data_IF_949309255672
#
_entry.id   IF_949309255672
#
_cell.length_a   1.000
_cell.length_b   1.000
_cell.length_c   1.000
_cell.angle_alpha   90.00
_cell.angle_beta   90.00
_cell.angle_gamma   90.00
#
_symmetry.space_group_name_H-M   'P 1'
#
loop_
_entity.id
_entity.type
_entity.pdbx_description
1 polymer ?
#
# COMPACT_ATOMS: atom_id res chain seq x y z
N UNK A 1 -81.69 1.94 -6.23
CA UNK A 1 -82.14 3.38 -6.62
C UNK A 1 -81.41 4.42 -6.21
N UNK A 2 -81.40 5.11 -5.47
CA UNK A 2 -80.85 6.18 -5.15
C UNK A 2 -79.09 6.28 -5.09
N UNK A 3 -78.93 4.87 -4.63
CA UNK A 3 -77.26 4.98 -4.64
C UNK A 3 -76.53 5.14 -6.04
N UNK A 4 -77.42 4.43 -7.19
CA UNK A 4 -77.15 4.51 -8.66
C UNK A 4 -77.20 5.97 -9.25
N UNK A 5 -77.93 6.65 -8.40
CA UNK A 5 -78.61 8.41 -9.16
C UNK A 5 -77.10 9.18 -8.88
N UNK A 6 -76.52 9.07 -7.95
CA UNK A 6 -75.81 9.96 -7.62
C UNK A 6 -73.85 9.50 -7.46
N UNK A 7 -73.38 9.73 -8.09
CA UNK A 7 -71.89 9.20 -8.47
C UNK A 7 -71.12 9.45 -7.23
N UNK A 8 -71.59 10.43 -6.02
CA UNK A 8 -70.81 10.92 -5.09
C UNK A 8 -71.27 9.86 -3.64
N UNK A 9 -72.53 9.30 -3.95
CA UNK A 9 -72.58 8.16 -3.35
C UNK A 9 -72.13 6.95 -3.12
N UNK A 10 -71.47 6.62 -4.88
CA UNK A 10 -70.74 5.15 -5.01
C UNK A 10 -69.79 5.59 -4.43
N UNK A 11 -68.83 6.53 -4.54
CA UNK A 11 -67.83 7.12 -4.32
C UNK A 11 -67.45 6.87 -3.07
N UNK A 12 -68.41 7.34 -1.99
CA UNK A 12 -68.40 7.34 -0.46
C UNK A 12 -68.46 5.73 0.25
N UNK A 13 -69.23 4.42 -0.58
CA UNK A 13 -69.39 3.45 -0.36
C UNK A 13 -67.93 2.87 -0.75
N UNK A 14 -67.34 3.15 -2.15
CA UNK A 14 -66.23 2.70 -2.78
C UNK A 14 -65.13 3.21 -1.05
N UNK A 15 -65.01 4.14 -0.58
CA UNK A 15 -64.56 4.95 -0.03
C UNK A 15 -64.18 4.07 1.31
N UNK A 16 -65.23 4.29 1.95
CA UNK A 16 -65.60 3.38 3.05
C UNK A 16 -65.28 1.88 3.47
N UNK A 17 -65.35 0.89 2.55
CA UNK A 17 -64.88 -0.49 1.65
C UNK A 17 -63.30 -0.24 1.98
N UNK A 18 -62.90 0.47 0.71
CA UNK A 18 -61.32 0.60 0.93
C UNK A 18 -60.58 0.75 2.67
N UNK A 19 -61.47 1.75 3.17
CA UNK A 19 -60.98 2.05 4.91
C UNK A 19 -60.74 0.98 5.69
N UNK A 20 -62.18 -0.08 5.28
CA UNK A 20 -62.69 -0.94 6.12
C UNK A 20 -60.97 -1.93 5.95
N UNK A 21 -61.05 -2.05 4.43
CA UNK A 21 -59.85 -3.06 4.14
C UNK A 21 -58.62 -2.50 4.93
N UNK A 22 -58.27 -1.48 4.31
CA UNK A 22 -57.06 -0.76 5.00
C UNK A 22 -56.57 -1.00 6.43
N UNK A 23 -57.77 -0.75 6.97
CA UNK A 23 -57.84 -0.98 8.59
C UNK A 23 -57.31 -2.58 8.85
N UNK A 24 -58.11 -3.14 8.37
CA UNK A 24 -58.23 -4.33 8.65
C UNK A 24 -56.70 -5.60 7.84
N UNK A 25 -56.00 -4.83 6.80
CA UNK A 25 -54.49 -5.26 6.34
C UNK A 25 -53.37 -4.51 6.07
N UNK A 26 -54.04 -3.29 6.46
CA UNK A 26 -52.49 -2.01 5.69
C UNK A 26 -51.43 -2.72 7.10
N UNK A 27 -50.01 -3.33 6.28
CA UNK A 27 -49.09 -3.01 7.08
C UNK A 27 -48.45 -1.93 7.01
N UNK A 28 -47.30 -1.76 8.23
CA UNK A 28 -46.48 -1.01 8.52
C UNK A 28 -45.44 -0.92 7.40
N UNK A 29 -45.70 0.79 6.56
CA UNK A 29 -44.38 0.74 5.37
C UNK A 29 -43.07 0.17 5.95
N UNK A 30 -42.28 -0.42 4.84
CA UNK A 30 -41.12 -0.94 5.33
C UNK A 30 -39.85 -0.10 4.82
N UNK A 31 -40.65 1.01 3.60
CA UNK A 31 -39.90 1.47 2.86
C UNK A 31 -39.99 3.12 3.78
N UNK A 32 -39.00 3.69 4.04
CA UNK A 32 -38.52 5.13 4.35
C UNK A 32 -38.72 5.98 3.00
N UNK A 33 -40.01 6.87 2.94
CA UNK A 33 -39.71 7.80 1.83
C UNK A 33 -39.39 8.69 2.48
N UNK A 34 -37.86 9.04 1.53
CA UNK A 34 -36.98 10.49 1.66
C UNK A 34 -37.54 11.25 0.54
N UNK A 35 -37.35 12.94 1.13
CA UNK A 35 -37.56 13.40 0.50
C UNK A 35 -36.19 14.17 -0.23
N UNK A 36 -35.46 13.37 -0.43
CA UNK A 36 -34.08 13.87 -0.69
C UNK A 36 -34.06 13.32 -2.35
N UNK A 37 -33.98 14.13 -3.24
CA UNK A 37 -33.48 13.76 -4.77
C UNK A 37 -32.86 12.69 -5.55
N UNK A 38 -33.66 11.77 -5.78
CA UNK A 38 -32.62 10.91 -6.27
C UNK A 38 -31.98 10.97 -7.10
N UNK A 39 -31.52 12.14 -7.94
CA UNK A 39 -31.51 12.93 -8.99
C UNK A 39 -29.73 12.64 -8.82
N UNK A 40 -29.11 12.85 -7.15
CA UNK A 40 -28.24 12.87 -6.70
C UNK A 40 -27.40 12.11 -5.86
N UNK A 41 -28.19 10.30 -5.98
CA UNK A 41 -27.43 9.50 -5.61
C UNK A 41 -26.65 9.05 -5.98
N UNK A 42 -24.93 9.13 -5.46
CA UNK A 42 -24.13 8.75 -5.92
C UNK A 42 -23.96 6.92 -5.99
N UNK A 43 -23.57 6.31 -6.96
CA UNK A 43 -23.26 4.81 -6.67
C UNK A 43 -22.35 4.63 -5.45
N UNK A 44 -21.70 5.20 -4.74
CA UNK A 44 -21.04 5.01 -3.60
C UNK A 44 -22.27 5.39 -2.12
N UNK A 45 -23.08 5.71 -2.50
CA UNK A 45 -23.80 6.17 -1.26
C UNK A 45 -25.02 4.71 -1.02
N UNK A 46 -24.92 4.02 -2.06
CA UNK A 46 -25.29 2.65 -1.93
C UNK A 46 -24.64 1.62 -1.32
N UNK A 47 -22.96 1.77 -1.36
CA UNK A 47 -21.70 1.11 -0.79
C UNK A 47 -21.95 0.62 0.65
N UNK A 48 -21.51 0.00 1.39
CA UNK A 48 -21.74 -0.34 2.99
C UNK A 48 -20.21 -0.21 2.84
N UNK A 49 -19.88 1.16 3.87
CA UNK A 49 -18.33 1.49 4.34
C UNK A 49 -17.69 0.54 4.85
N UNK A 50 -17.12 -0.60 4.41
CA UNK A 50 -16.63 -1.72 5.07
C UNK A 50 -14.58 -1.46 4.67
N UNK A 51 -13.91 -1.40 6.17
CA UNK A 51 -12.74 -2.37 6.21
C UNK A 51 -12.36 -2.95 5.51
N UNK A 52 -11.46 -3.27 4.37
CA UNK A 52 -10.83 -4.40 3.50
C UNK A 52 -9.43 -4.50 3.16
N UNK A 53 -9.46 -5.64 3.25
CA UNK A 53 -7.20 -6.31 2.96
C UNK A 53 -7.70 -6.14 1.40
N UNK A 54 -6.94 -5.15 1.27
CA UNK A 54 -6.32 -5.43 -0.50
C UNK A 54 -5.14 -5.99 -0.63
N UNK A 55 -4.57 -6.86 -1.73
CA UNK A 55 -3.77 -7.80 -1.84
C UNK A 55 -3.12 -7.52 -2.78
N UNK A 56 -1.79 -6.98 -3.74
CA UNK A 56 -1.39 -7.01 -4.59
C UNK A 56 -0.28 -7.98 -5.07
N UNK A 57 0.04 -8.78 -5.97
CA UNK A 57 1.45 -9.49 -6.03
C UNK A 57 2.14 -9.29 -7.08
N UNK A 58 3.36 -9.80 -6.76
CA UNK A 58 4.97 -9.85 -7.30
C UNK A 58 4.07 -9.46 -9.11
N UNK A 59 3.14 -10.45 -9.35
CA UNK A 59 2.88 -11.14 -10.54
C UNK A 59 1.31 -10.06 -11.13
N UNK A 60 1.48 -9.54 -10.61
CA UNK A 60 0.07 -8.61 -10.80
C UNK A 60 -1.29 -9.13 -10.63
N UNK A 61 -1.52 -9.69 -9.77
CA UNK A 61 -2.92 -9.72 -9.57
C UNK A 61 -3.20 -8.99 -7.81
N UNK A 62 -4.65 -8.72 -8.20
CA UNK A 62 -5.28 -8.17 -7.22
C UNK A 62 -6.54 -8.74 -6.62
N UNK A 63 -7.21 -8.60 -5.22
CA UNK A 63 -8.02 -8.47 -4.89
C UNK A 63 -8.50 -7.89 -3.75
N UNK A 64 -9.88 -7.72 -3.15
CA UNK A 64 -10.14 -7.31 -1.59
C UNK A 64 -10.69 -8.49 -0.76
N UNK A 65 -10.61 -8.39 0.22
CA UNK A 65 -11.46 -9.25 1.14
C UNK A 65 -11.93 -8.78 2.44
N UNK A 66 -13.04 -8.92 3.17
CA UNK A 66 -13.50 -8.02 4.22
C UNK A 66 -12.41 -8.19 5.20
N UNK A 67 -12.32 -7.54 6.62
CA UNK A 67 -10.82 -7.56 7.18
C UNK A 67 -11.84 -8.34 8.06
N UNK A 68 -12.99 -8.51 8.70
CA UNK A 68 -14.08 -9.65 9.20
C UNK A 68 -13.26 -10.97 8.89
N UNK A 69 -13.27 -11.47 7.92
CA UNK A 69 -12.97 -12.83 7.10
C UNK A 69 -11.77 -13.44 7.81
N UNK A 70 -10.78 -12.29 8.22
CA UNK A 70 -9.58 -12.37 9.12
C UNK A 70 -9.84 -12.14 10.33
N UNK A 71 -10.14 -13.22 11.46
CA UNK A 71 -10.68 -13.26 12.50
C UNK A 71 -9.62 -13.18 13.42
N UNK A 72 -9.09 -12.33 14.62
CA UNK A 72 -7.86 -12.64 15.47
C UNK A 72 -8.10 -13.89 16.52
N UNK A 73 -6.85 -14.55 16.44
CA UNK A 73 -6.34 -15.51 16.58
C UNK A 73 -6.03 -15.59 18.43
N UNK A 74 -6.55 -16.57 18.91
CA UNK A 74 -5.59 -16.27 20.36
C UNK A 74 -4.16 -16.88 20.64
N UNK A 75 -3.40 -16.67 21.56
CA UNK A 75 -2.32 -17.00 21.41
C UNK A 75 -1.58 -18.63 21.32
N UNK A 76 -1.30 -18.92 19.97
CA UNK A 76 -1.25 -20.83 20.36
C UNK A 76 -2.10 -21.21 18.91
N UNK A 77 -3.04 -20.15 18.16
CA UNK A 77 -4.02 -20.45 17.32
C UNK A 77 -3.30 -21.19 16.02
N UNK A 78 -3.58 -21.99 15.57
CA UNK A 78 -3.15 -22.63 14.13
C UNK A 78 -3.24 -21.53 13.56
N UNK A 79 -2.19 -20.95 12.49
CA UNK A 79 -2.52 -20.16 11.61
C UNK A 79 -3.75 -20.76 10.15
N UNK A 80 -3.89 -19.96 9.27
CA UNK A 80 -5.04 -20.14 8.55
C UNK A 80 -4.17 -19.97 7.08
N UNK A 81 -4.48 -20.66 6.01
CA UNK A 81 -3.93 -20.08 4.66
C UNK A 81 -4.29 -18.79 3.97
N UNK A 82 -3.68 -18.36 3.62
CA UNK A 82 -4.46 -17.01 3.05
C UNK A 82 -4.00 -16.71 1.74
N UNK A 83 -3.34 -16.91 0.96
CA UNK A 83 -3.45 -16.74 -0.46
C UNK A 83 -3.01 -18.41 -1.62
N UNK A 84 -3.75 -18.76 -2.01
CA UNK A 84 -2.79 -19.90 -3.12
C UNK A 84 -2.22 -18.90 -3.72
N UNK A 85 -1.01 -19.27 -4.38
CA UNK A 85 -0.20 -18.56 -5.21
C UNK A 85 0.12 -19.26 -6.22
N UNK A 86 0.57 -18.93 -6.99
CA UNK A 86 1.54 -19.95 -8.05
C UNK A 86 2.95 -19.94 -7.54
N UNK A 87 3.72 -20.81 -7.85
CA UNK A 87 5.06 -20.84 -8.06
C UNK A 87 5.16 -19.88 -8.40
N UNK A 88 6.04 -18.89 -7.91
CA UNK A 88 6.87 -17.86 -8.34
C UNK A 88 6.46 -16.89 -7.97
N UNK A 89 5.21 -16.51 -7.54
CA UNK A 89 4.71 -15.26 -6.83
C UNK A 89 4.47 -15.09 -5.17
N UNK A 90 4.16 -13.59 -4.98
CA UNK A 90 3.93 -13.36 -3.77
C UNK A 90 3.27 -12.60 -3.61
N UNK A 91 2.85 -11.83 -2.19
CA UNK A 91 2.53 -10.84 -2.02
C UNK A 91 3.24 -9.19 -1.92
N UNK A 92 3.37 -8.63 -2.87
CA UNK A 92 3.87 -7.02 -3.12
C UNK A 92 3.55 -6.14 -1.85
N UNK A 93 2.64 -5.86 -1.94
CA UNK A 93 1.65 -5.11 -1.15
C UNK A 93 0.21 -5.40 -0.72
N UNK A 94 0.10 -5.07 0.30
CA UNK A 94 -0.75 -5.48 1.72
C UNK A 94 -1.29 -4.54 2.34
N UNK A 95 -2.55 -3.88 2.05
CA UNK A 95 -2.98 -2.72 3.11
C UNK A 95 -4.62 -3.16 3.40
N UNK A 96 -4.74 -2.30 4.63
CA UNK A 96 -6.14 -1.78 4.54
C UNK A 96 -6.67 -1.06 4.32
N UNK A 97 -7.76 -0.87 3.79
CA UNK A 97 -8.46 0.73 3.15
C UNK A 97 -10.01 0.07 3.07
N UNK A 98 -10.83 1.44 3.55
CA UNK A 98 -11.88 1.76 3.32
C UNK A 98 -12.86 0.88 2.32
N UNK A 99 -13.66 1.15 1.40
CA UNK A 99 -14.56 0.70 0.76
C UNK A 99 -14.15 1.86 -0.08
N UNK A 100 -14.81 2.77 0.55
CA UNK A 100 -14.92 4.12 -0.17
C UNK A 100 -13.44 4.87 -0.36
N UNK A 101 -12.40 4.23 0.29
CA UNK A 101 -10.99 4.65 -0.52
C UNK A 101 -10.34 5.23 -1.62
N UNK A 102 -9.70 5.49 -1.79
CA UNK A 102 -9.19 5.68 -3.27
C UNK A 102 -7.56 4.81 -3.28
N UNK A 103 -7.38 4.21 -4.82
CA UNK A 103 -6.39 3.87 -4.57
C UNK A 103 -5.79 4.21 -5.85
N UNK A 104 -4.55 4.25 -5.40
CA UNK A 104 -3.61 4.67 -6.87
C UNK A 104 -2.93 3.75 -7.08
N UNK A 105 -2.61 3.28 -8.08
CA UNK A 105 -1.87 2.47 -9.33
C UNK A 105 -0.58 3.03 -9.98
N UNK A 106 0.72 3.69 -9.87
CA UNK A 106 1.90 3.79 -10.48
C UNK A 106 2.38 2.66 -10.90
N UNK A 107 2.86 3.24 -12.23
CA UNK A 107 2.96 1.94 -13.20
C UNK A 107 4.87 2.55 -13.24
N UNK A 108 5.49 1.55 -14.78
CA UNK A 108 7.07 1.66 -14.92
C UNK A 108 7.00 2.82 -15.69
N UNK A 109 5.97 3.04 -16.40
CA UNK A 109 6.02 3.93 -17.76
C UNK A 109 5.79 5.53 -16.80
N UNK A 110 5.31 5.30 -15.57
CA UNK A 110 5.14 7.16 -14.83
C UNK A 110 3.55 7.12 -14.97
N UNK A 111 2.86 6.10 -15.38
CA UNK A 111 1.29 6.70 -15.36
C UNK A 111 0.83 6.32 -13.64
N UNK A 112 -0.07 6.98 -13.59
CA UNK A 112 -1.64 6.79 -12.65
C UNK A 112 -2.14 6.55 -13.07
N UNK A 113 -3.49 5.35 -12.60
CA UNK A 113 -4.41 5.13 -12.50
C UNK A 113 -5.27 4.96 -11.17
N UNK A 114 -6.47 5.26 -11.14
CA UNK A 114 -7.06 5.90 -9.63
C UNK A 114 -8.31 5.06 -9.91
N UNK A 115 -8.56 4.12 -9.07
CA UNK A 115 -9.74 3.44 -8.46
C UNK A 115 -10.15 3.58 -7.17
N UNK A 116 -11.41 3.16 -7.18
CA UNK A 116 -12.28 3.26 -5.54
C UNK A 116 -11.78 1.55 -5.26
N UNK A 117 -11.65 1.71 -3.97
CA UNK A 117 -11.37 0.50 -3.15
C UNK A 117 -12.54 -1.24 -3.74
N UNK A 118 -14.02 -0.11 -3.48
CA UNK A 118 -15.04 -0.79 -3.63
C UNK A 118 -15.15 -1.69 -5.31
N UNK A 119 -14.15 -1.13 -6.18
CA UNK A 119 -14.27 -1.47 -7.44
C UNK A 119 -13.05 -2.57 -7.86
N UNK A 120 -12.47 -2.55 -6.99
CA UNK A 120 -11.47 -3.77 -7.11
C UNK A 120 -11.98 -5.30 -6.72
N UNK A 121 -11.54 -6.26 -7.49
CA UNK A 121 -12.36 -7.71 -7.14
C UNK A 121 -12.28 -8.18 -5.88
N UNK A 122 -14.08 -8.49 -5.39
CA UNK A 122 -13.85 -8.75 -4.40
C UNK A 122 -13.26 -10.53 -4.63
N UNK A 123 -12.71 -10.81 -3.47
CA UNK A 123 -12.03 -12.68 -3.40
C UNK A 123 -11.87 -13.44 -2.38
N UNK A 124 -12.30 -14.75 -2.21
CA UNK A 124 -11.93 -15.00 -0.88
C UNK A 124 -10.41 -14.96 -0.36
N UNK A 125 -10.37 -15.81 0.82
CA UNK A 125 -9.02 -15.89 1.15
C UNK A 125 -7.97 -15.86 0.57
N UNK A 126 -8.42 -17.15 0.13
CA UNK A 126 -7.53 -18.37 -0.43
C UNK A 126 -7.77 -18.50 -1.94
N UNK A 127 -8.20 -17.59 -2.76
CA UNK A 127 -8.63 -16.90 -3.85
C UNK A 127 -7.12 -16.10 -4.22
N UNK A 128 -6.12 -16.44 -5.69
CA UNK A 128 -5.20 -15.81 -6.13
C UNK A 128 -5.57 -14.58 -6.27
N UNK A 129 -7.04 -14.13 -6.76
CA UNK A 129 -7.48 -12.42 -7.36
C UNK A 129 -7.57 -12.79 -8.86
N UNK A 130 -7.48 -11.42 -9.47
CA UNK A 130 -8.12 -11.13 -10.80
C UNK A 130 -6.65 -10.38 -11.31
N UNK A 131 -6.09 -10.40 -12.38
CA UNK A 131 -5.13 -10.16 -13.12
C UNK A 131 -5.14 -8.31 -13.31
N UNK A 132 -4.50 -7.88 -12.76
CA UNK A 132 -4.43 -6.47 -12.57
C UNK A 132 -4.77 -5.50 -13.97
N UNK A 133 -4.61 -6.65 -15.23
CA UNK A 133 -5.13 -6.40 -16.37
C UNK A 133 -6.27 -6.43 -16.42
N UNK A 134 -7.37 -6.73 -16.31
CA UNK A 134 -8.70 -7.10 -16.23
C UNK A 134 -9.27 -5.85 -15.26
N UNK A 135 -8.80 -5.17 -14.38
CA UNK A 135 -9.18 -4.23 -13.69
C UNK A 135 -8.83 -2.51 -13.98
N UNK A 136 -7.77 -2.60 -14.65
CA UNK A 136 -7.07 -1.48 -15.39
C UNK A 136 -7.05 -1.90 -17.08
N UNK A 137 -8.43 -1.82 -17.52
CA UNK A 137 -8.11 -2.16 -19.02
C UNK A 137 -7.40 -1.46 -19.70
N UNK A 138 -7.19 -0.11 -19.54
CA UNK A 138 -6.05 0.77 -20.72
C UNK A 138 -4.48 0.58 -20.25
N UNK A 139 -4.26 -0.57 -19.23
CA UNK A 139 -2.57 -0.76 -19.32
C UNK A 139 -2.04 -1.13 -20.37
N UNK A 140 -1.14 -0.74 -20.93
CA UNK A 140 0.07 -0.96 -21.73
C UNK A 140 0.62 -1.91 -22.10
N UNK A 141 0.92 -3.19 -23.27
CA UNK A 141 1.63 -3.97 -22.67
C UNK A 141 3.27 -3.57 -22.46
N UNK A 142 3.44 -4.41 -21.64
CA UNK A 142 4.35 -4.52 -20.80
C UNK A 142 4.16 -3.31 -19.39
N UNK A 143 3.37 -2.97 -19.10
CA UNK A 143 3.22 -1.87 -18.11
C UNK A 143 3.06 -2.65 -16.68
N UNK A 144 3.50 -2.45 -15.83
CA UNK A 144 3.82 -2.87 -14.27
C UNK A 144 3.39 -2.36 -13.47
N UNK A 145 2.27 -1.75 -12.60
CA UNK A 145 2.47 -1.48 -11.26
C UNK A 145 4.04 -1.87 -10.58
N UNK A 146 4.57 -0.62 -10.08
CA UNK A 146 5.33 -0.19 -9.23
C UNK A 146 5.65 0.18 -7.58
N UNK A 147 4.33 0.99 -7.40
CA UNK A 147 3.96 1.18 -6.36
C UNK A 147 1.74 1.28 -6.42
N UNK A 148 1.66 1.13 -4.66
CA UNK A 148 0.14 1.60 -4.49
C UNK A 148 0.22 2.38 -3.42
N UNK A 149 -0.84 3.46 -3.53
CA UNK A 149 -0.68 4.79 -2.30
C UNK A 149 -2.58 4.39 -2.48
N UNK A 150 -2.54 4.43 -1.24
CA UNK A 150 -4.21 4.61 -0.40
C UNK A 150 -4.63 6.01 -0.04
N UNK A 151 -5.69 6.32 -0.45
CA UNK A 151 -6.01 7.61 0.31
C UNK A 151 -7.55 8.01 0.57
N UNK A 152 -7.94 8.78 1.39
CA UNK A 152 -9.44 9.16 1.62
C UNK A 152 -9.74 10.06 0.82
N UNK A 153 -8.69 11.33 0.72
CA UNK A 153 -9.29 12.42 0.12
C UNK A 153 -7.37 13.24 -0.57
N UNK A 154 -7.60 14.03 -0.72
CA UNK A 154 -6.61 14.66 -1.64
C UNK A 154 -6.31 15.79 -0.98
N UNK A 155 -5.31 16.07 0.07
CA UNK A 155 -5.02 16.99 0.82
C UNK A 155 -3.85 17.87 0.38
N UNK A 156 -3.60 19.14 0.26
CA UNK A 156 -2.46 19.63 -0.71
C UNK A 156 -1.50 19.96 0.46
N UNK A 157 -1.38 19.43 1.44
CA UNK A 157 0.20 19.23 2.19
C UNK A 157 0.63 18.46 2.39
N UNK A 158 0.05 16.88 1.68
CA UNK A 158 0.48 16.15 1.50
C UNK A 158 1.25 15.94 0.35
N UNK A 159 1.94 15.25 0.33
CA UNK A 159 3.33 15.17 -1.02
C UNK A 159 3.56 13.48 -1.13
N UNK A 160 3.50 13.17 -2.95
CA UNK A 160 4.52 12.45 -3.36
C UNK A 160 5.41 12.18 -3.90
N UNK A 161 6.42 11.31 -3.62
CA UNK A 161 8.04 11.39 -3.62
C UNK A 161 8.46 10.27 -4.70
N UNK A 162 8.37 10.69 -6.08
CA UNK A 162 8.38 9.81 -7.08
C UNK A 162 10.13 9.54 -7.28
N UNK A 163 10.64 8.08 -7.46
CA UNK A 163 12.02 7.83 -8.01
C UNK A 163 12.11 6.90 -8.89
N UNK A 164 12.91 6.87 -9.96
CA UNK A 164 13.36 6.70 -11.20
C UNK A 164 14.74 5.67 -11.29
N UNK A 165 14.91 5.11 -12.44
CA UNK A 165 15.66 3.52 -12.32
C UNK A 165 16.90 4.76 -12.60
N UNK A 166 16.84 6.12 -13.51
CA UNK A 166 18.01 6.54 -13.72
C UNK A 166 18.70 7.92 -12.74
N UNK A 167 17.79 7.49 -11.37
CA UNK A 167 17.87 8.35 -9.99
C UNK A 167 17.32 9.70 -10.17
N UNK A 168 16.30 9.71 -11.44
CA UNK A 168 15.79 11.09 -10.54
C UNK A 168 14.54 10.84 -9.50
N UNK A 169 14.48 12.11 -9.21
CA UNK A 169 13.74 12.14 -8.01
C UNK A 169 11.89 13.34 -8.08
N UNK A 170 11.20 13.25 -7.66
CA UNK A 170 10.26 14.28 -7.99
C UNK A 170 9.04 14.15 -6.86
N UNK A 171 9.14 15.69 -6.33
CA UNK A 171 8.00 15.70 -5.23
C UNK A 171 7.07 16.58 -5.84
N UNK A 172 5.35 15.84 -5.57
CA UNK A 172 4.40 16.57 -6.16
C UNK A 172 3.49 16.57 -5.34
N UNK A 173 2.53 17.36 -5.11
CA UNK A 173 1.32 17.57 -4.02
C UNK A 173 0.12 16.68 -4.52
N UNK A 174 -0.71 15.62 -3.68
CA UNK A 174 -1.00 14.64 -3.68
C UNK A 174 -2.95 15.10 -4.22
N UNK A 175 -3.12 16.10 -3.92
CA UNK A 175 -4.26 17.06 -4.73
C UNK A 175 -3.76 17.17 -6.44
N UNK A 176 -2.75 17.03 -6.69
CA UNK A 176 -2.73 17.17 -8.17
C UNK A 176 -2.93 15.34 -9.11
N UNK A 177 -3.37 14.57 -7.94
CA UNK A 177 -3.85 13.66 -8.50
C UNK A 177 -5.90 13.09 -7.98
N UNK A 178 -6.17 14.10 -7.83
CA UNK A 178 -7.21 14.16 -7.24
C UNK A 178 -8.63 14.08 -8.78
N UNK A 179 -8.23 14.53 -9.91
CA UNK A 179 -8.82 14.56 -11.02
C UNK A 179 -8.21 12.81 -11.69
N UNK A 180 -7.45 11.96 -11.44
CA UNK A 180 -7.18 11.14 -12.14
C UNK A 180 -8.03 10.01 -12.62
N UNK A 181 -8.01 10.08 -14.20
CA UNK A 181 -9.30 9.67 -14.63
C UNK A 181 -8.58 7.69 -14.71
N UNK A 182 -9.90 7.21 -15.43
CA UNK A 182 -9.80 5.69 -15.33
C UNK A 182 -9.19 5.38 -16.33
N UNK A 183 -8.41 6.02 -18.00
CA UNK A 183 -7.42 6.16 -18.82
C UNK A 183 -6.14 6.05 -18.18
N UNK A 184 -5.98 6.59 -17.20
CA UNK A 184 -4.48 6.63 -16.59
C UNK A 184 -4.49 8.11 -16.95
N UNK A 185 -3.26 8.67 -16.15
CA UNK A 185 -2.89 9.84 -15.74
C UNK A 185 -1.22 10.06 -16.08
N UNK A 186 -0.69 10.53 -16.56
CA UNK A 186 0.75 11.01 -16.12
C UNK A 186 1.46 11.22 -15.28
N UNK A 187 1.83 10.60 -14.48
CA UNK A 187 2.33 11.01 -12.86
C UNK A 187 3.97 11.29 -12.96
N UNK A 188 4.69 11.34 -13.94
CA UNK A 188 6.35 12.09 -13.91
C UNK A 188 6.31 11.53 -15.49
N UNK A 189 6.98 12.32 -16.15
CA UNK A 189 7.34 12.44 -17.53
C UNK A 189 9.03 11.57 -17.31
N UNK A 190 8.86 10.65 -17.82
CA UNK A 190 9.99 9.57 -18.07
C UNK A 190 10.81 9.89 -19.35
N UNK A 191 12.18 10.32 -18.93
CA UNK A 191 13.47 10.20 -20.03
C UNK A 191 13.54 9.31 -21.07
N UNK A 192 14.06 9.12 -21.91
CA UNK A 192 14.21 7.92 -22.66
C UNK A 192 14.79 6.59 -22.17
N UNK A 193 14.34 5.66 -22.47
CA UNK A 193 15.13 4.52 -21.47
C UNK A 193 14.64 4.53 -20.02
N UNK A 194 13.89 5.62 -19.15
CA UNK A 194 13.91 5.51 -17.49
C UNK A 194 12.59 4.78 -17.12
N UNK A 195 12.52 4.54 -16.12
CA UNK A 195 11.74 3.36 -15.48
C UNK A 195 11.36 4.28 -14.22
N UNK A 196 10.03 4.25 -13.53
CA UNK A 196 9.49 4.67 -12.06
C UNK A 196 9.95 3.64 -11.80
N UNK A 197 10.51 4.15 -10.47
CA UNK A 197 10.92 2.51 -9.25
C UNK A 197 9.92 2.45 -8.33
N UNK A 198 9.71 3.89 -7.62
CA UNK A 198 8.94 3.93 -6.55
C UNK A 198 8.24 4.79 -6.20
N UNK A 199 6.91 4.93 -5.63
CA UNK A 199 6.65 6.51 -5.38
C UNK A 199 5.92 6.26 -3.75
N UNK A 200 6.64 7.00 -2.82
CA UNK A 200 6.09 6.78 -1.62
C UNK A 200 5.74 8.41 -1.20
N UNK A 201 4.60 8.31 0.19
CA UNK A 201 4.08 9.46 0.78
C UNK A 201 5.72 10.05 1.37
N UNK A 202 5.39 11.32 1.27
CA UNK A 202 6.48 12.22 2.25
C UNK A 202 6.08 13.12 2.49
N UNK A 203 6.11 14.02 4.29
CA UNK A 203 5.71 14.70 4.80
C UNK A 203 7.03 16.03 5.19
N UNK A 204 6.78 17.30 5.72
CA UNK A 204 7.81 17.92 5.93
C UNK A 204 8.46 17.49 6.77
N UNK A 205 9.87 17.45 6.85
CA UNK A 205 10.81 16.90 7.40
C UNK A 205 11.03 15.54 7.33
N UNK A 206 10.70 15.23 6.51
CA UNK A 206 11.09 13.38 6.36
C UNK A 206 12.62 13.62 5.52
N UNK A 207 13.05 12.48 5.62
CA UNK A 207 14.32 11.98 4.81
C UNK A 207 14.35 11.62 3.89
N UNK A 208 15.00 11.25 2.64
CA UNK A 208 14.63 10.12 1.59
C UNK A 208 16.09 9.50 1.49
N UNK A 209 16.17 8.07 1.48
CA UNK A 209 17.04 7.64 1.48
C UNK A 209 16.91 7.00 -0.69
N UNK A 210 17.79 6.89 -0.79
CA UNK A 210 17.98 6.43 -2.16
C UNK A 210 19.07 5.62 -2.50
N UNK A 211 18.36 4.26 -2.86
CA UNK A 211 19.92 2.94 -3.22
C UNK A 211 20.51 2.88 -4.54
N UNK A 212 21.38 2.64 -4.34
CA UNK A 212 21.67 2.38 -6.07
C UNK A 212 22.28 0.59 -6.22
N UNK A 213 22.51 -0.18 -7.55
CA UNK A 213 23.06 -1.24 -7.60
C UNK A 213 24.73 -1.43 -7.53
N UNK A 214 24.92 -0.36 -7.45
CA UNK A 214 26.53 -0.14 -7.43
C UNK A 214 27.42 -0.21 -5.60
N UNK A 215 26.12 -0.58 -4.46
CA UNK A 215 25.96 -0.68 -3.27
C UNK A 215 26.28 0.81 -2.68
N UNK A 216 25.40 1.92 -3.44
CA UNK A 216 25.79 3.30 -2.22
C UNK A 216 24.50 3.49 -2.04
N UNK A 217 24.26 4.20 -1.06
CA UNK A 217 23.66 5.42 -0.76
C UNK A 217 23.66 6.94 -0.55
N UNK A 218 22.52 7.52 -0.78
CA UNK A 218 21.98 9.14 -0.43
C UNK A 218 21.13 8.98 0.47
N UNK A 219 21.58 10.02 1.41
CA UNK A 219 20.46 10.43 2.58
C UNK A 219 20.23 12.22 2.36
N UNK A 220 19.41 12.31 1.83
CA UNK A 220 18.86 13.84 1.77
C UNK A 220 17.36 14.63 2.12
N UNK A 221 17.22 15.21 2.34
CA UNK A 221 16.05 15.85 3.56
C UNK A 221 14.85 16.22 2.13
N UNK A 222 13.93 16.16 2.20
CA UNK A 222 12.56 16.17 1.50
C UNK A 222 12.44 17.63 0.62
N UNK A 223 13.06 18.30 1.58
CA UNK A 223 12.73 19.83 1.02
C UNK A 223 13.94 20.08 -0.42
N UNK A 224 14.52 19.51 0.07
CA UNK A 224 15.74 19.09 -1.60
C UNK A 224 15.05 19.03 -2.32
N UNK A 225 14.11 18.50 -2.99
CA UNK A 225 13.54 18.15 -3.80
C UNK A 225 12.17 19.02 -3.57
N UNK A 226 12.17 20.25 -4.55
CA UNK A 226 10.61 21.34 -4.84
C UNK A 226 10.04 20.52 -5.45
N UNK A 227 8.45 21.11 -4.47
CA UNK A 227 7.32 20.35 -5.65
C UNK A 227 7.48 20.82 -6.75
N UNK A 228 6.84 19.80 -7.77
CA UNK A 228 6.62 20.12 -9.27
C UNK A 228 5.53 19.89 -9.71
N UNK A 229 4.69 20.20 -10.70
CA UNK A 229 3.50 19.80 -11.37
C UNK A 229 3.58 18.07 -11.90
N UNK A 230 2.63 17.55 -12.50
CA UNK A 230 2.57 15.96 -12.81
C UNK A 230 3.60 15.82 -14.18
N UNK A 231 3.68 16.87 -15.03
CA UNK A 231 3.98 17.22 -16.51
C UNK A 231 5.39 16.98 -16.40
N UNK A 232 6.02 17.13 -15.11
CA UNK A 232 7.91 17.32 -15.22
C UNK A 232 8.56 16.08 -14.99
N UNK A 233 9.91 15.80 -15.13
CA UNK A 233 10.32 14.94 -14.94
C UNK A 233 11.29 14.60 -14.03
N UNK A 234 11.16 15.71 -13.19
CA UNK A 234 12.00 15.80 -11.80
C UNK A 234 13.06 16.42 -11.74
N UNK A 235 14.06 16.31 -10.56
CA UNK A 235 15.41 16.78 -10.68
C UNK A 235 16.55 15.34 -9.96
N UNK A 236 17.43 15.31 -10.33
CA UNK A 236 18.79 14.48 -10.07
C UNK A 236 18.79 14.31 -8.84
N UNK A 237 18.20 12.95 -7.94
CA UNK A 237 18.47 12.58 -6.87
C UNK A 237 19.53 11.72 -6.09
N UNK A 238 20.09 10.83 -6.86
CA UNK A 238 21.42 10.61 -7.12
C UNK A 238 22.11 10.42 -8.32
N UNK A 239 23.45 10.74 -8.41
CA UNK A 239 24.22 10.55 -9.21
C UNK A 239 24.95 8.80 -9.47
N UNK A 240 24.70 8.32 -10.45
CA UNK A 240 25.17 6.95 -10.94
C UNK A 240 26.27 6.74 -11.53
N UNK A 241 27.22 5.95 -11.61
CA UNK A 241 27.71 5.61 -12.51
C UNK A 241 28.08 4.29 -13.32
N UNK A 242 28.79 3.78 -14.25
CA UNK A 242 28.57 3.32 -15.36
C UNK A 242 27.34 2.50 -15.34
N UNK A 243 27.00 1.47 -15.22
CA UNK A 243 25.71 0.62 -15.73
C UNK A 243 24.91 0.53 -14.46
N UNK A 244 25.43 1.33 -13.44
CA UNK A 244 24.06 1.32 -12.03
C UNK A 244 23.14 2.11 -12.05
N UNK A 245 22.53 1.28 -11.55
CA UNK A 245 20.48 1.67 -11.89
C UNK A 245 20.17 1.74 -10.12
N UNK A 246 19.22 2.92 -9.92
CA UNK A 246 18.78 3.27 -8.95
C UNK A 246 17.76 2.11 -8.86
N UNK A 247 18.01 1.27 -7.31
CA UNK A 247 17.10 0.03 -7.16
C UNK A 247 16.11 0.52 -5.91
N UNK A 248 15.57 1.29 -5.00
CA UNK A 248 14.33 1.67 -4.37
C UNK A 248 14.92 3.20 -3.92
N UNK A 249 13.60 3.51 -3.17
CA UNK A 249 13.64 4.71 -2.35
C UNK A 249 13.08 4.32 -1.16
N UNK A 250 13.75 5.03 -0.35
CA UNK A 250 12.47 4.80 1.15
C UNK A 250 12.78 6.03 1.77
N UNK A 251 11.64 6.62 2.82
CA UNK A 251 11.39 7.64 3.43
C UNK A 251 11.20 7.14 4.96
N UNK A 252 12.02 8.18 5.11
CA UNK A 252 12.34 7.94 7.19
C UNK A 252 12.55 9.26 7.87
N UNK A 253 12.05 9.26 9.32
CA UNK A 253 12.32 10.46 9.98
C UNK A 253 13.46 10.62 10.91
N UNK A 254 14.55 9.86 9.73
CA UNK A 254 15.83 9.97 10.43
C UNK A 254 16.00 8.58 11.63
N UNK A 255 14.89 8.05 11.81
CA UNK A 255 15.40 7.09 13.32
C UNK A 255 15.41 5.60 11.74
N UNK A 256 15.27 4.45 12.89
CA UNK A 256 15.50 2.77 12.43
C UNK A 256 16.99 2.47 11.34
N UNK A 257 17.01 1.61 10.73
CA UNK A 257 17.82 1.14 10.30
C UNK A 257 17.91 1.12 8.69
N UNK A 258 18.83 1.30 7.55
CA UNK A 258 19.07 0.81 6.63
C UNK A 258 19.20 -1.05 6.39
N UNK A 259 17.82 -1.69 6.25
CA UNK A 259 18.56 -2.92 5.46
C UNK A 259 18.56 -3.26 4.15
N UNK A 260 20.06 -4.14 3.56
CA UNK A 260 20.39 -4.22 2.39
C UNK A 260 20.50 -5.70 2.09
N UNK A 261 20.56 -6.06 0.88
CA UNK A 261 20.59 -7.40 0.36
C UNK A 261 20.85 -7.21 -0.58
N UNK A 262 22.08 -8.60 -1.24
CA UNK A 262 22.87 -8.72 -2.51
C UNK A 262 21.84 -10.00 -3.27
N UNK A 263 22.02 -10.00 -4.54
CA UNK A 263 21.88 -11.16 -5.46
C UNK A 263 21.67 -12.40 -4.72
N UNK A 264 23.09 -12.49 -4.28
CA UNK A 264 23.66 -14.02 -3.54
C UNK A 264 22.95 -13.86 -2.03
N UNK A 265 21.89 -13.54 -1.65
CA UNK A 265 21.51 -13.68 -0.50
C UNK A 265 22.61 -12.89 0.96
N UNK A 266 23.24 -12.18 0.31
CA UNK A 266 24.26 -11.33 1.33
C UNK A 266 23.44 -10.04 1.92
N UNK A 267 23.41 -10.15 3.02
CA UNK A 267 22.47 -8.65 3.83
C UNK A 267 22.80 -8.37 5.04
N UNK A 268 22.59 -6.82 5.45
CA UNK A 268 23.15 -6.61 7.14
C UNK A 268 21.52 -5.47 7.34
N UNK A 269 22.08 -4.96 8.41
CA UNK A 269 21.29 -3.01 8.48
C UNK A 269 22.59 -2.43 8.87
N UNK A 270 22.20 -1.17 9.18
CA UNK A 270 22.85 0.06 8.87
C UNK A 270 22.11 1.20 9.48
N UNK A 271 22.48 1.50 11.13
CA UNK A 271 21.97 2.44 11.20
C UNK A 271 21.35 3.34 10.32
N UNK A 272 20.25 4.56 10.36
CA UNK A 272 20.40 5.78 9.50
C UNK A 272 21.38 6.69 9.82
N UNK A 273 21.44 6.96 10.56
CA UNK A 273 22.57 7.95 11.97
C UNK A 273 23.80 8.14 11.33
N UNK A 274 24.36 6.83 10.78
CA UNK A 274 25.61 6.51 9.97
C UNK A 274 25.48 7.15 8.97
N UNK A 275 24.59 7.31 8.16
CA UNK A 275 24.41 8.16 6.89
C UNK A 275 24.43 9.81 7.22
N UNK A 276 25.20 10.33 6.50
CA UNK A 276 25.56 11.86 6.68
C UNK A 276 24.23 12.08 5.78
N UNK A 277 23.83 13.81 6.11
CA UNK A 277 22.68 14.02 5.34
C UNK A 277 23.21 14.64 4.46
N UNK A 278 23.38 14.89 3.06
CA UNK A 278 24.22 15.39 1.84
C UNK A 278 22.79 16.01 1.04
N UNK A 279 23.30 17.04 0.19
CA UNK A 279 22.33 17.57 -0.79
C UNK A 279 21.96 16.66 -1.74
N UNK A 280 20.77 16.59 -2.27
CA UNK A 280 20.06 15.58 -3.19
C UNK A 280 21.26 15.78 -5.03
N UNK A 281 21.33 14.83 -5.27
CA UNK A 281 22.36 14.72 -6.92
C UNK A 281 23.57 14.41 -6.50
N UNK A 282 24.14 14.12 -5.45
CA UNK A 282 25.15 13.69 -5.04
C UNK A 282 25.81 11.84 -5.46
N UNK A 283 26.66 11.41 -5.32
CA UNK A 283 27.02 9.89 -5.51
C UNK A 283 26.93 9.04 -4.03
N UNK A 284 26.43 9.58 -3.27
CA UNK A 284 26.05 8.97 -2.39
C UNK A 284 27.61 8.14 -1.70
N UNK A 285 27.25 7.40 -0.45
CA UNK A 285 28.22 6.97 0.74
C UNK A 285 28.18 5.26 0.33
N UNK A 286 29.23 4.20 0.51
CA UNK A 286 28.73 3.02 0.59
C UNK A 286 27.98 2.47 1.43
N UNK A 287 26.93 2.14 1.35
CA UNK A 287 26.25 1.28 1.94
C UNK A 287 26.64 -0.47 2.63
N UNK A 288 27.51 -0.78 1.79
CA UNK A 288 27.79 -2.31 1.71
C UNK A 288 29.02 -2.19 0.45
N UNK A 289 29.99 -3.19 0.97
CA UNK A 289 31.06 -3.23 0.29
C UNK A 289 30.59 -4.72 -0.85
N UNK A 290 30.81 -4.62 -1.96
CA UNK A 290 30.32 -5.53 -3.23
C UNK A 290 31.64 -6.05 -3.82
N UNK A 291 31.08 -7.53 -3.55
CA UNK A 291 32.32 -8.39 -4.49
C UNK A 291 31.87 -9.50 -5.30
N UNK A 292 32.44 -9.67 -6.32
CA UNK A 292 32.23 -11.01 -6.96
C UNK A 292 31.16 -12.25 -6.33
N UNK A 293 31.83 -12.46 -5.61
CA UNK A 293 30.67 -13.87 -4.64
C UNK A 293 29.41 -13.49 -3.86
N UNK A 294 29.61 -11.88 -3.95
CA UNK A 294 27.99 -11.45 -3.25
C UNK A 294 26.90 -11.20 -4.31
N UNK A 295 27.18 -10.89 -5.47
CA UNK A 295 26.62 -9.99 -6.60
C UNK A 295 26.45 -8.65 -6.26
N UNK A 296 25.18 -8.06 -7.26
CA UNK A 296 25.13 -6.72 -6.91
C UNK A 296 24.05 -6.95 -5.94
N UNK A 297 23.72 -5.42 -4.92
CA UNK A 297 22.53 -5.12 -4.69
C UNK A 297 21.23 -4.94 -5.08
N UNK A 298 20.23 -5.58 -4.59
CA UNK A 298 19.04 -6.07 -4.80
C UNK A 298 18.02 -5.37 -4.72
N UNK A 299 18.18 -5.18 -3.40
CA UNK A 299 16.87 -4.37 -2.58
C UNK A 299 17.57 -3.72 -1.06
N UNK A 300 16.86 -2.49 -0.91
CA UNK A 300 17.41 -1.73 0.49
C UNK A 300 15.30 -1.60 0.58
N UNK A 301 15.51 -1.42 2.63
CA UNK A 301 14.62 -1.01 2.90
C UNK A 301 14.31 -0.51 4.19
N UNK A 302 13.95 0.62 4.78
CA UNK A 302 14.08 1.17 6.21
C UNK A 302 13.31 0.17 7.42
N UNK A 303 13.84 0.02 7.93
CA UNK A 303 13.30 -1.43 9.08
C UNK A 303 13.72 -0.87 10.53
N UNK A 304 12.58 -1.23 11.26
CA UNK A 304 13.20 -1.01 12.68
C UNK A 304 13.07 -2.45 13.44
N UNK A 305 13.22 -2.54 14.85
CA UNK A 305 13.84 -4.53 14.84
C UNK A 305 12.52 -4.69 15.16
N UNK A 306 11.68 -4.27 15.26
CA UNK A 306 10.10 -4.94 15.21
C UNK A 306 9.67 -5.40 13.81
N UNK A 307 9.80 -4.87 13.18
CA UNK A 307 9.66 -4.92 11.63
C UNK A 307 9.89 -6.71 11.43
N UNK A 308 9.52 -7.07 10.40
CA UNK A 308 9.86 -8.64 9.84
C UNK A 308 10.16 -8.72 7.79
N UNK A 309 10.99 -9.21 7.50
CA UNK A 309 11.12 -8.97 5.93
C UNK A 309 10.99 -10.33 5.88
N UNK A 310 10.49 -10.34 4.59
CA UNK A 310 10.18 -11.08 3.61
C UNK A 310 10.84 -11.29 2.50
N UNK A 311 12.09 -12.21 2.02
CA UNK A 311 12.79 -12.34 1.33
C UNK A 311 12.35 -13.58 -0.07
N UNK A 312 12.35 -13.27 -0.68
CA UNK A 312 12.14 -14.02 -1.91
C UNK A 312 13.20 -14.37 -3.17
N UNK A 313 13.51 -15.17 -3.92
CA UNK A 313 14.32 -15.72 -4.40
C UNK A 313 13.54 -16.39 -6.14
N UNK A 314 14.57 -15.85 -7.15
CA UNK A 314 14.09 -16.10 -8.53
C UNK A 314 12.90 -17.89 -8.86
N UNK A 315 13.78 -18.42 -7.92
CA UNK A 315 12.70 -20.14 -8.36
C UNK A 315 12.14 -20.39 -7.32
N UNK A 316 11.73 -18.93 -6.75
CA UNK A 316 10.65 -18.86 -5.77
C UNK A 316 10.59 -19.60 -3.98
N UNK A 317 12.14 -19.42 -3.87
CA UNK A 317 12.22 -19.88 -2.02
C UNK A 317 12.01 -18.75 -1.72
N UNK A 318 11.36 -18.83 -0.49
CA UNK A 318 10.28 -17.97 0.59
C UNK A 318 11.07 -17.78 1.89
N UNK A 319 11.93 -16.80 1.84
CA UNK A 319 12.05 -17.05 3.90
C UNK A 319 11.46 -15.64 4.68
N UNK A 320 11.23 -15.75 5.48
CA UNK A 320 10.87 -15.01 6.80
C UNK A 320 11.85 -14.28 8.03
N UNK A 321 12.32 -13.49 7.92
CA UNK A 321 12.99 -12.86 9.24
C UNK A 321 12.70 -12.00 10.31
N UNK A 322 13.17 -11.89 11.15
CA UNK A 322 12.92 -10.51 11.78
C UNK A 322 13.86 -10.07 11.51
N UNK A 323 13.49 -8.89 11.35
CA UNK A 323 14.40 -7.50 11.35
C UNK A 323 15.59 -7.77 12.07
N UNK A 324 15.02 -7.81 13.47
CA UNK A 324 16.47 -7.84 14.63
C UNK A 324 17.49 -8.53 14.88
N UNK A 325 17.24 -9.97 13.81
CA UNK A 325 18.04 -11.05 14.04
C UNK A 325 18.81 -11.28 12.89
N UNK A 326 18.69 -10.21 11.93
CA UNK A 326 19.78 -9.66 10.91
C UNK A 326 20.70 -8.72 11.91
N UNK A 327 22.08 -8.83 11.40
CA UNK A 327 23.35 -8.10 12.18
C UNK A 327 23.26 -6.59 11.29
N UNK A 328 23.42 -6.03 12.81
CA UNK A 328 23.82 -4.33 12.53
C UNK A 328 25.05 -4.11 12.51
N UNK A 329 25.93 -3.82 11.16
CA UNK A 329 27.14 -3.68 11.01
C UNK A 329 27.14 -2.01 10.48
N UNK A 330 28.15 -1.54 10.29
CA UNK A 330 28.58 -0.27 9.73
C UNK A 330 28.51 -0.30 8.19
N UNK A 331 28.44 1.14 7.85
CA UNK A 331 28.14 1.01 6.29
C UNK A 331 29.39 -0.07 5.03
N UNK A 332 30.20 0.26 5.60
CA UNK A 332 31.88 -0.34 4.58
C UNK A 332 32.06 -1.78 5.12
N UNK A 333 30.80 -2.46 5.65
CA UNK A 333 31.05 -3.68 5.61
C UNK A 333 30.68 -4.45 4.69
N UNK A 334 30.67 -5.70 4.55
CA UNK A 334 30.22 -6.78 3.12
C UNK A 334 28.62 -7.45 3.72
N UNK A 335 28.24 -7.37 5.03
CA UNK A 335 27.39 -8.06 5.31
C UNK A 335 27.71 -9.88 5.28
N UNK A 336 26.64 -9.90 6.20
CA UNK A 336 26.67 -11.56 6.43
C UNK A 336 25.30 -12.29 5.78
N UNK A 337 25.53 -13.65 5.78
CA UNK A 337 24.24 -14.36 4.56
C UNK A 337 23.13 -14.40 5.26
N UNK A 338 21.75 -13.83 5.22
CA UNK A 338 20.97 -13.70 5.42
C UNK A 338 19.57 -15.08 5.11
N UNK A 339 20.00 -15.42 3.36
CA UNK A 339 19.42 -16.28 2.24
C UNK A 339 20.48 -17.16 2.36
N UNK A 340 20.39 -18.56 2.28
CA UNK A 340 20.65 -19.50 1.51
C UNK A 340 20.12 -19.85 0.27
N UNK A 341 21.06 -19.55 -1.04
CA UNK A 341 20.46 -19.84 -2.28
C UNK A 341 20.81 -20.87 -2.90
N UNK A 342 20.79 -21.88 -3.61
CA UNK A 342 21.29 -23.18 -4.15
C UNK A 342 21.52 -22.90 -5.54
N UNK A 343 21.97 -23.35 -6.13
CA UNK A 343 23.19 -23.71 -7.11
C UNK A 343 23.22 -21.83 -8.11
N UNK A 344 22.29 -21.49 -8.88
CA UNK A 344 22.66 -20.37 -9.13
C UNK A 344 21.59 -19.21 -9.07
N UNK A 345 20.46 -19.93 -8.50
CA UNK A 345 19.49 -18.79 -7.76
C UNK A 345 19.72 -17.75 -6.78
N UNK A 346 18.79 -16.84 -6.94
CA UNK A 346 19.70 -15.15 -6.88
C UNK A 346 18.56 -14.75 -5.73
N UNK A 347 18.46 -13.62 -5.23
CA UNK A 347 17.39 -13.18 -4.23
C UNK A 347 16.71 -11.87 -5.46
N UNK A 348 15.52 -12.08 -5.96
CA UNK A 348 14.59 -11.30 -6.66
C UNK A 348 13.75 -10.22 -5.98
N UNK A 349 13.11 -10.30 -4.57
CA UNK A 349 11.93 -9.38 -4.09
C UNK A 349 12.50 -9.31 -2.87
N UNK A 350 12.05 -8.19 -1.90
CA UNK A 350 12.09 -8.09 -0.54
C UNK A 350 11.06 -7.11 -0.51
N UNK A 351 10.21 -7.74 0.83
CA UNK A 351 8.94 -6.77 1.24
C UNK A 351 9.17 -6.83 2.66
N UNK A 352 9.14 -5.34 3.36
CA UNK A 352 9.05 -5.48 4.54
C UNK A 352 7.33 -5.50 5.21
N UNK A 353 7.37 -6.11 6.48
CA UNK A 353 5.67 -6.50 7.19
C UNK A 353 6.55 -5.68 8.72
N UNK A 354 5.15 -5.37 9.27
CA UNK A 354 4.88 -4.64 10.26
C UNK A 354 4.13 -5.78 11.01
N UNK A 355 5.55 -6.04 12.53
CA UNK A 355 4.68 -7.17 13.14
C UNK A 355 3.84 -6.59 14.45
N UNK A 356 2.47 -7.00 14.27
CA UNK A 356 1.69 -6.80 15.36
C UNK A 356 1.74 -6.03 16.81
N UNK A 357 1.96 -4.96 16.99
CA UNK A 357 2.04 -5.05 18.89
C UNK A 357 0.70 -5.35 19.34
N UNK A 358 0.73 -6.52 20.36
CA UNK A 358 -0.23 -6.81 21.03
C UNK A 358 -1.43 -5.77 21.08
N UNK A 359 -2.34 -5.78 21.43
CA UNK A 359 -3.04 -5.28 22.05
C UNK A 359 -3.59 -5.24 23.18
N UNK A 360 -2.75 -4.11 24.38
CA UNK A 360 -2.64 -4.87 25.78
C UNK A 360 -4.19 -5.01 26.09
N UNK A 361 -4.90 -5.73 27.30
CA UNK A 361 -5.70 -6.48 27.41
C UNK A 361 -6.74 -4.95 28.08
N UNK A 362 -7.65 -5.21 27.57
CA UNK A 362 -8.87 -3.79 27.89
C UNK A 362 -9.23 -4.27 29.65
N UNK A 363 -8.73 -3.88 30.64
CA UNK A 363 -8.65 -3.61 32.01
C UNK A 363 -7.72 -2.51 32.61
N UNK A 364 -8.37 -1.37 32.59
CA UNK A 364 -8.38 -0.25 33.61
C UNK A 364 -9.13 0.69 32.83
N UNK A 365 -9.80 1.06 33.49
CA UNK A 365 -10.94 2.20 33.52
C UNK A 365 -10.05 3.47 34.20
N UNK A 366 -10.19 4.47 33.49
CA UNK A 366 -10.34 5.97 34.45
C UNK A 366 -8.93 6.41 35.43
N UNK A 367 -7.91 6.52 34.47
CA UNK A 367 -7.34 8.18 34.98
C UNK A 367 -6.08 8.22 33.90
N UNK A 368 -6.49 9.36 33.27
CA UNK A 368 -5.20 10.02 32.31
C UNK A 368 -5.41 10.26 30.83
N UNK A 369 -7.07 10.88 30.50
CA UNK A 369 -7.57 11.26 29.48
C UNK A 369 -7.14 12.71 29.24
N UNK A 370 -6.18 13.54 29.82
CA UNK A 370 -5.45 14.84 29.70
C UNK A 370 -4.51 15.12 29.04
N UNK A 371 -3.29 14.17 29.58
CA UNK A 371 -2.19 14.35 28.64
C UNK A 371 -1.40 13.82 27.30
N UNK A 372 -2.66 13.23 26.94
CA UNK A 372 -1.85 12.83 25.66
C UNK A 372 -2.42 13.47 24.40
N UNK A 373 -2.78 14.48 24.46
CA UNK A 373 -3.48 15.39 23.09
C UNK A 373 -2.69 16.71 22.65
N UNK A 374 -1.34 16.44 23.17
CA UNK A 374 0.04 17.56 22.81
C UNK A 374 0.77 16.55 22.20
N UNK A 375 1.31 15.45 21.93
CA UNK A 375 2.66 14.45 21.74
C UNK A 375 1.95 13.91 20.48
N UNK A 376 0.36 13.44 20.09
CA UNK A 376 0.64 12.61 19.27
C UNK A 376 -0.35 12.40 17.76
N UNK A 377 0.18 13.53 17.09
CA UNK A 377 -0.57 13.49 15.81
C UNK A 377 0.04 13.07 14.76
N UNK A 378 1.76 13.02 14.71
CA UNK A 378 1.76 12.25 13.34
C UNK A 378 1.87 11.01 13.35
N UNK A 379 1.85 10.27 14.07
CA UNK A 379 2.29 8.55 13.77
C UNK A 379 0.92 7.72 13.79
N UNK A 380 -0.27 8.25 13.43
CA UNK A 380 -1.87 7.36 13.70
C UNK A 380 -1.71 7.21 11.87
N UNK A 381 -1.26 8.00 10.52
CA UNK A 381 -2.23 7.14 9.54
C UNK A 381 -0.93 6.12 8.49
N UNK A 382 0.05 5.80 9.58
CA UNK A 382 0.76 4.52 8.33
C UNK A 382 0.26 3.22 9.95
N UNK A 383 -0.09 3.22 11.10
CA UNK A 383 -0.29 2.36 11.67
C UNK A 383 -0.90 1.30 11.99
N UNK A 384 -1.97 2.18 11.67
CA UNK A 384 -3.58 1.35 11.77
C UNK A 384 -3.96 0.44 10.62
N UNK A 385 -3.19 0.69 9.55
CA UNK A 385 -3.31 -0.58 8.48
C UNK A 385 -2.83 -1.44 7.87
N UNK A 386 -1.62 -1.62 8.86
CA UNK A 386 -1.28 -3.24 8.72
C UNK A 386 -1.56 -4.02 9.75
N UNK A 387 -1.87 -4.05 11.03
CA UNK A 387 -2.21 -4.74 11.70
C UNK A 387 -2.72 -6.01 11.82
N UNK A 388 -3.64 -6.27 11.18
CA UNK A 388 -4.60 -7.21 11.46
C UNK A 388 -4.32 -8.62 10.62
N UNK A 389 -3.43 -8.11 9.66
CA UNK A 389 -3.46 -9.20 8.10
C UNK A 389 -2.36 -10.45 8.62
N UNK A 390 -1.09 -9.86 9.61
CA UNK A 390 0.17 -10.17 9.61
C UNK A 390 0.08 -11.97 10.17
N UNK A 391 -1.19 -12.17 10.66
CA UNK A 391 -1.05 -13.75 11.39
C UNK A 391 -1.45 -14.87 10.30
N UNK A 392 -1.22 -14.61 9.07
CA UNK A 392 -1.99 -15.72 8.25
C UNK A 392 -1.05 -16.27 7.27
N UNK A 393 -0.12 -15.27 7.64
CA UNK A 393 1.44 -15.71 6.42
C UNK A 393 2.71 -17.04 6.86
N UNK A 394 1.86 -17.40 8.09
CA UNK A 394 3.19 -17.82 8.97
C UNK A 394 3.03 -19.56 8.83
N UNK A 395 2.19 -19.97 8.35
CA UNK A 395 1.62 -21.72 8.21
C UNK A 395 2.11 -22.29 6.97
N UNK A 396 2.23 -21.86 5.88
CA UNK A 396 2.15 -22.80 5.01
C UNK A 396 3.51 -22.71 3.98
N UNK A 397 5.04 -22.53 5.48
CA UNK A 397 6.20 -22.84 4.93
C UNK A 397 6.61 -24.14 5.76
N UNK A 398 5.38 -25.01 6.06
CA UNK A 398 6.27 -26.16 7.24
C UNK A 398 5.35 -27.64 6.87
N UNK A 399 5.87 -27.72 5.69
CA UNK A 399 5.58 -29.20 5.87
C UNK A 399 6.00 -30.11 4.55
#
# INVERSE_FOLDING_TARGET
EDLLAHEEKILAVIADELREISNRYADKRRTQISEQDIQNLDVEDLIAEEDMVVTVTHAGYVKRVPVEIYRSQKRGGKGVQGVSLKENDFVENLFVASTHDYVLFFTNLGKVYRLKVHELPVGSRTTKGSAIINVIETLAEGEKVKAVITTRDFPEDNYLMFATKQGMVKKTAMSEYDRTRKDGLIAINLKDGDELVNVRRVHPGDKVVLCSSDGKAILFDEAEARSMGRGTSGVRGITLKGNATMLGMEITNGNGDLFVITEKGYGKRTAISEYPVHKRGGQGVFTITMTEKKGNLVACRVVGPQHEIMIMSEEGVVIRVKAGDISKLGRSTQGVKVMNLSGSDVVSAVARMVANKKKAPKHAENQGMLDLMAAGARDADEAESVDLVMFYFAATIGS
#
